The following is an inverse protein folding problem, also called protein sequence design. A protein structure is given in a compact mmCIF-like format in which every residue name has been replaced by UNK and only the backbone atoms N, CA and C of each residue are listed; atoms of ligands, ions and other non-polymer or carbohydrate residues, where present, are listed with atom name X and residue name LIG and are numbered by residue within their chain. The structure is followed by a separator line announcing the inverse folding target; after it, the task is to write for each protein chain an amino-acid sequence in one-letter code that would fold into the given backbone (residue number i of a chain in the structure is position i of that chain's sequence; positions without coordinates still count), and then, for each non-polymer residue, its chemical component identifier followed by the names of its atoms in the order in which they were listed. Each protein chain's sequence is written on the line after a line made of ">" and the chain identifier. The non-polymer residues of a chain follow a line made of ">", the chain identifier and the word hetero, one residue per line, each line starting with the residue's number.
data_IF_649221933008
#
_entry.id   IF_649221933008
#
_cell.length_a   1.000
_cell.length_b   1.000
_cell.length_c   1.000
_cell.angle_alpha   90.00
_cell.angle_beta   90.00
_cell.angle_gamma   90.00
#
_symmetry.space_group_name_H-M   'P 1'
#
loop_
_entity.id
_entity.type
_entity.pdbx_description
1 polymer ?
#
# COMPACT_ATOMS: atom_id res chain seq x y z
N UNK A 1 17.80 -21.64 -19.69
CA UNK A 1 16.81 -21.30 -18.50
C UNK A 1 17.96 -20.21 -18.03
N UNK A 2 18.81 -19.73 -18.10
CA UNK A 2 19.53 -19.11 -16.87
C UNK A 2 18.95 -17.90 -17.29
N UNK A 3 19.26 -16.93 -18.59
CA UNK A 3 18.77 -15.84 -19.48
C UNK A 3 17.13 -15.49 -19.19
N UNK A 4 16.28 -16.57 -18.98
CA UNK A 4 15.01 -15.93 -18.39
C UNK A 4 14.57 -15.49 -17.24
N UNK A 5 15.58 -16.28 -16.25
CA UNK A 5 15.42 -15.61 -14.67
C UNK A 5 15.98 -14.63 -14.63
N UNK A 6 17.28 -13.98 -15.13
CA UNK A 6 17.90 -12.92 -15.32
C UNK A 6 16.80 -11.95 -16.02
N UNK A 7 16.20 -12.38 -17.62
CA UNK A 7 15.23 -11.40 -17.72
C UNK A 7 14.09 -11.04 -16.88
N UNK A 8 13.73 -11.89 -16.07
CA UNK A 8 12.34 -11.72 -15.04
C UNK A 8 12.84 -10.88 -13.81
N UNK A 9 14.07 -10.96 -13.50
CA UNK A 9 14.92 -10.32 -11.87
C UNK A 9 14.86 -9.16 -12.79
N UNK A 10 15.61 -8.35 -13.49
CA UNK A 10 15.66 -6.90 -14.29
C UNK A 10 14.01 -6.75 -14.15
N UNK A 11 13.22 -7.09 -14.89
CA UNK A 11 11.67 -6.87 -15.09
C UNK A 11 10.83 -6.26 -13.40
N UNK A 12 11.74 -7.56 -12.68
CA UNK A 12 11.01 -7.15 -10.83
C UNK A 12 11.79 -5.98 -10.70
N UNK A 13 12.95 -5.75 -10.95
CA UNK A 13 13.79 -4.54 -10.54
C UNK A 13 13.27 -3.34 -11.06
N UNK A 14 13.47 -3.15 -12.48
CA UNK A 14 12.98 -1.94 -13.22
C UNK A 14 11.54 -1.26 -12.60
N UNK A 15 10.75 -2.23 -12.07
CA UNK A 15 9.23 -2.36 -11.69
C UNK A 15 9.30 -1.51 -10.28
N UNK A 16 10.06 -2.30 -9.67
CA UNK A 16 10.58 -1.25 -7.93
C UNK A 16 11.00 -0.19 -8.42
N UNK A 17 11.86 -0.11 -9.10
CA UNK A 17 12.65 1.79 -8.90
C UNK A 17 11.33 2.61 -9.63
N UNK A 18 10.72 1.71 -10.92
CA UNK A 18 9.77 2.80 -11.57
C UNK A 18 8.72 3.28 -10.01
N UNK A 19 8.21 2.32 -9.40
CA UNK A 19 7.41 2.87 -8.10
C UNK A 19 7.79 3.23 -7.47
N UNK A 20 9.24 3.23 -6.65
CA UNK A 20 9.95 3.92 -5.80
C UNK A 20 9.80 5.36 -6.44
N UNK A 21 10.21 6.01 -7.68
CA UNK A 21 10.14 6.89 -7.79
C UNK A 21 8.80 7.74 -7.86
N UNK A 22 7.83 6.92 -8.54
CA UNK A 22 6.23 7.31 -8.58
C UNK A 22 5.85 7.58 -7.00
N UNK A 23 6.54 7.23 -6.45
CA UNK A 23 5.40 6.65 -5.16
C UNK A 23 6.10 8.34 -4.28
N UNK A 24 7.85 8.60 -4.36
CA UNK A 24 8.53 9.96 -3.87
C UNK A 24 7.88 10.42 -4.67
N UNK A 25 7.34 10.86 -5.80
CA UNK A 25 7.27 11.86 -6.33
C UNK A 25 5.61 12.61 -5.69
N UNK A 26 5.29 11.42 -5.39
CA UNK A 26 3.48 11.62 -4.62
C UNK A 26 2.60 11.72 -6.53
N UNK A 27 3.17 10.93 -7.13
CA UNK A 27 2.24 10.69 -8.53
C UNK A 27 0.82 10.48 -8.20
N UNK A 28 -0.37 11.71 -8.04
CA UNK A 28 -1.51 11.33 -8.43
C UNK A 28 -1.84 10.04 -8.77
N UNK A 29 -1.07 9.42 -9.97
CA UNK A 29 -1.78 8.05 -10.88
C UNK A 29 -1.38 7.03 -10.03
N UNK A 30 -0.22 7.17 -9.46
CA UNK A 30 0.03 6.19 -8.52
C UNK A 30 -0.30 6.00 -7.31
N UNK A 31 -0.96 6.92 -7.22
CA UNK A 31 -1.77 6.52 -5.50
C UNK A 31 -3.46 6.30 -5.80
N UNK A 32 -3.82 6.31 -6.63
CA UNK A 32 -5.27 6.20 -7.13
C UNK A 32 -5.41 4.73 -7.77
N UNK A 33 -4.24 4.53 -8.40
CA UNK A 33 -4.00 2.93 -8.87
C UNK A 33 -3.10 1.53 -8.23
N UNK A 34 -3.53 0.57 -8.61
CA UNK A 34 -2.79 -0.43 -7.49
C UNK A 34 -3.90 -1.67 -6.98
N UNK A 35 -3.72 -2.86 -6.32
CA UNK A 35 -4.41 -3.82 -6.03
C UNK A 35 -5.20 -3.36 -4.42
N UNK A 36 -6.11 -3.13 -4.64
CA UNK A 36 -7.52 -2.48 -3.47
C UNK A 36 -7.59 -3.43 -2.56
N UNK A 37 -7.00 -3.26 -1.46
CA UNK A 37 -6.84 -4.03 -0.38
C UNK A 37 -7.97 -3.58 0.73
N UNK A 38 -8.17 -2.31 0.77
CA UNK A 38 -9.06 -1.82 1.84
C UNK A 38 -10.14 -0.45 1.08
N UNK A 39 -11.43 -0.51 1.88
CA UNK A 39 -12.49 0.26 1.08
C UNK A 39 -13.23 0.52 2.15
N UNK A 40 -13.25 1.89 2.53
CA UNK A 40 -14.40 2.49 3.65
C UNK A 40 -14.65 3.89 3.47
N UNK A 41 -15.64 3.81 3.85
CA UNK A 41 -16.80 5.06 3.46
C UNK A 41 -16.92 5.65 4.60
N UNK A 42 -17.04 6.93 5.10
CA UNK A 42 -17.20 7.76 6.42
C UNK A 42 -18.10 8.65 6.29
N UNK A 43 -19.58 9.19 6.42
CA UNK A 43 -20.77 9.72 6.11
C UNK A 43 -19.83 10.90 6.99
N UNK A 44 -19.80 12.36 6.82
CA UNK A 44 -19.59 13.85 7.22
C UNK A 44 -20.32 14.75 6.88
N UNK A 45 -20.82 15.83 8.42
CA UNK A 45 -22.10 16.25 8.07
C UNK A 45 -21.07 17.79 7.77
N UNK A 46 -20.11 18.06 8.15
CA UNK A 46 -19.49 19.52 7.57
C UNK A 46 -18.59 19.01 7.26
N UNK A 47 -17.70 19.30 5.26
CA UNK A 47 -16.98 19.03 4.63
C UNK A 47 -15.86 20.07 4.24
N UNK A 48 -16.11 21.52 4.77
CA UNK A 48 -14.79 22.21 5.18
C UNK A 48 -14.17 21.90 6.00
N UNK A 49 -15.01 21.90 7.03
CA UNK A 49 -14.33 21.33 8.77
C UNK A 49 -13.43 20.35 8.24
N UNK A 50 -14.10 19.30 7.58
CA UNK A 50 -13.24 17.84 7.46
C UNK A 50 -12.47 17.46 7.06
N UNK A 51 -12.29 18.56 5.80
CA UNK A 51 -10.99 18.73 4.89
C UNK A 51 -9.84 19.47 5.42
N UNK A 52 -10.29 20.33 6.06
CA UNK A 52 -8.77 20.85 7.20
C UNK A 52 -8.28 19.93 7.94
N UNK A 53 -9.35 18.99 8.82
CA UNK A 53 -9.10 18.35 9.74
C UNK A 53 -7.72 17.42 9.21
N UNK A 54 -8.67 16.86 8.12
CA UNK A 54 -7.59 15.40 7.11
C UNK A 54 -6.70 15.99 6.51
N UNK A 55 -6.29 17.02 6.01
CA UNK A 55 -5.43 17.52 5.87
C UNK A 55 -3.86 17.77 6.92
N UNK A 56 -4.03 18.59 8.16
CA UNK A 56 -3.54 18.59 9.33
C UNK A 56 -3.20 17.13 9.73
N UNK A 57 -4.04 16.04 9.86
CA UNK A 57 -3.74 15.08 10.26
C UNK A 57 -2.94 14.27 9.57
N UNK A 58 -3.33 14.15 8.06
CA UNK A 58 -1.90 13.48 6.76
C UNK A 58 -0.27 13.69 6.80
N UNK A 59 -0.75 15.40 6.78
CA UNK A 59 0.56 15.89 7.28
C UNK A 59 1.24 16.15 8.07
N UNK A 60 0.67 15.40 9.38
CA UNK A 60 0.91 15.28 10.64
C UNK A 60 1.20 13.59 10.64
N UNK A 61 0.90 12.44 9.94
CA UNK A 61 1.23 11.56 9.80
C UNK A 61 1.71 10.81 10.46
N UNK A 62 3.26 11.05 10.28
CA UNK A 62 4.40 10.26 11.30
C UNK A 62 4.66 10.72 12.69
N UNK A 63 3.77 11.72 13.35
CA UNK A 63 4.18 12.16 14.63
C UNK A 63 2.92 11.42 15.45
N UNK A 64 1.75 11.10 14.37
CA UNK A 64 0.67 9.67 15.44
C UNK A 64 1.10 8.77 15.56
N UNK A 65 0.39 8.43 16.91
CA UNK A 65 0.62 7.08 17.94
C UNK A 65 0.63 6.27 17.30
N UNK A 66 1.40 5.22 16.03
CA UNK A 66 1.13 3.91 15.55
C UNK A 66 1.46 4.37 14.16
N UNK A 67 1.60 5.62 13.78
CA UNK A 67 2.04 5.74 12.30
C UNK A 67 3.61 6.48 11.80
N UNK A 68 4.04 6.27 12.97
CA UNK A 68 5.48 6.92 12.95
C UNK A 68 6.04 6.64 11.48
N UNK A 69 5.89 5.01 10.51
CA UNK A 69 6.12 4.51 9.71
C UNK A 69 5.30 5.08 8.57
N UNK A 70 4.73 5.92 8.62
CA UNK A 70 3.90 6.53 7.75
C UNK A 70 4.14 8.11 7.10
N UNK A 71 3.85 8.12 5.76
CA UNK A 71 3.88 9.39 5.41
C UNK A 71 2.77 9.73 5.02
N UNK A 72 2.29 11.24 4.46
CA UNK A 72 1.08 11.87 3.93
C UNK A 72 1.36 13.12 3.51
N UNK A 73 0.73 13.27 2.21
CA UNK A 73 1.16 14.55 1.31
C UNK A 73 -0.57 14.90 0.95
N UNK A 74 -1.48 15.92 0.72
CA UNK A 74 -1.91 16.34 -0.10
C UNK A 74 -1.74 16.40 -2.02
N UNK A 75 -2.92 15.44 -2.30
CA UNK A 75 -2.24 15.75 -4.07
C UNK A 75 -3.28 16.51 -5.14
N UNK A 76 -4.40 17.27 -4.09
CA UNK A 76 -5.04 17.57 -4.77
C UNK A 76 -6.37 17.83 -3.67
N UNK A 77 -7.02 18.69 -4.38
CA UNK A 77 -8.19 19.63 -3.60
C UNK A 77 -8.99 18.51 -3.29
N UNK A 78 -9.08 18.12 -2.03
CA UNK A 78 -9.95 17.15 -1.35
C UNK A 78 -9.38 15.64 -1.44
N UNK A 79 -8.06 15.74 -1.60
CA UNK A 79 -7.40 14.27 -2.22
C UNK A 79 -6.25 14.10 -1.61
N UNK A 80 -6.26 13.31 -0.48
CA UNK A 80 -4.98 13.13 0.20
C UNK A 80 -4.74 11.59 0.05
N UNK A 81 -3.04 11.74 0.13
CA UNK A 81 -2.48 10.61 -0.18
C UNK A 81 -1.30 9.91 1.08
N UNK A 82 -1.25 8.29 1.71
CA UNK A 82 -0.35 8.35 2.62
C UNK A 82 0.14 7.01 2.47
N UNK A 83 1.45 6.68 2.63
CA UNK A 83 2.07 5.68 2.32
C UNK A 83 3.07 5.69 3.53
N UNK A 84 3.60 3.69 3.49
CA UNK A 84 4.11 3.68 4.26
C UNK A 84 5.98 4.08 3.52
N UNK A 85 6.46 4.35 4.91
CA UNK A 85 8.19 5.07 4.48
C UNK A 85 8.89 3.91 3.88
N UNK A 86 9.65 3.70 3.03
CA UNK A 86 10.53 2.45 2.75
C UNK A 86 11.72 2.19 3.20
N UNK A 87 12.31 3.08 3.89
CA UNK A 87 13.19 2.72 5.27
C UNK A 87 13.10 3.89 6.22
N UNK A 88 13.39 2.97 6.97
CA UNK A 88 13.29 3.82 8.94
C UNK A 88 14.44 2.97 8.78
N UNK A 89 15.86 3.94 9.37
CA UNK A 89 17.11 3.79 9.53
C UNK A 89 16.87 3.52 11.06
N UNK A 90 17.17 1.91 11.42
CA UNK A 90 17.33 2.11 12.98
C UNK A 90 16.41 0.49 13.02
N UNK A 91 14.96 -0.07 12.59
CA UNK A 91 14.55 -1.27 12.62
C UNK A 91 14.52 -1.77 11.45
N UNK A 92 14.71 -3.20 11.02
CA UNK A 92 14.99 -4.03 10.23
C UNK A 92 13.30 -4.53 9.64
N UNK A 93 12.30 -3.53 10.10
CA UNK A 93 11.43 -3.82 10.06
C UNK A 93 10.19 -3.70 8.65
N UNK A 94 11.32 -3.58 7.14
CA UNK A 94 10.73 -3.07 6.57
C UNK A 94 10.11 -4.43 5.40
N UNK A 95 8.85 -4.50 5.73
CA UNK A 95 8.32 -5.23 4.75
C UNK A 95 8.60 -5.15 2.86
N UNK A 96 8.62 -5.65 2.33
CA UNK A 96 8.92 -5.58 0.62
C UNK A 96 7.81 -4.97 0.12
N UNK A 97 6.65 -4.50 0.97
CA UNK A 97 5.52 -3.98 0.33
C UNK A 97 4.86 -2.65 0.58
N UNK A 98 5.24 -2.24 -1.17
CA UNK A 98 4.67 -0.82 -0.79
C UNK A 98 3.40 -0.83 -0.94
N UNK A 99 2.87 -0.13 0.41
CA UNK A 99 1.77 0.28 0.53
C UNK A 99 1.46 1.53 0.97
N UNK A 100 0.09 1.87 -0.06
CA UNK A 100 0.24 3.31 -0.31
C UNK A 100 -1.34 3.45 -0.50
N UNK A 101 -2.16 4.41 0.08
CA UNK A 101 -3.64 4.90 -0.42
C UNK A 101 -3.94 6.22 -0.42
N UNK A 102 -5.29 6.31 -0.49
CA UNK A 102 -5.72 8.01 -0.57
C UNK A 102 -7.00 8.04 0.42
N UNK A 103 -6.97 8.73 0.71
CA UNK A 103 -8.53 9.79 1.24
C UNK A 103 -9.14 10.54 0.47
N UNK A 104 -10.39 10.51 0.44
CA UNK A 104 -11.07 11.21 -0.58
C UNK A 104 -11.72 11.78 0.09
N UNK A 105 -12.57 13.06 -0.16
CA UNK A 105 -13.66 13.88 0.30
C UNK A 105 -14.88 13.88 -0.84
N UNK A 106 -15.89 13.51 -1.24
CA UNK A 106 -16.50 13.07 -2.10
C UNK A 106 -18.15 14.24 -1.55
N UNK A 107 -17.95 15.62 -2.29
CA UNK A 107 -18.43 16.40 -2.03
C UNK A 107 -20.53 15.99 -2.50
N UNK A 108 -20.78 15.12 -3.37
CA UNK A 108 -22.26 14.94 -3.70
C UNK A 108 -22.29 13.98 -3.12
N UNK A 109 -21.56 12.74 -1.83
CA UNK A 109 -22.59 11.79 -1.38
C UNK A 109 -22.29 12.22 0.26
N UNK A 110 -21.21 13.38 0.36
CA UNK A 110 -21.06 14.01 1.66
C UNK A 110 -20.39 12.76 2.38
N UNK A 111 -19.02 12.06 1.96
CA UNK A 111 -18.72 10.87 2.61
C UNK A 111 -16.94 10.89 2.42
N UNK A 112 -16.23 10.15 3.25
CA UNK A 112 -14.51 10.65 3.10
C UNK A 112 -14.38 9.39 2.83
N UNK A 113 -13.55 8.99 1.67
CA UNK A 113 -13.78 7.83 1.12
C UNK A 113 -12.16 7.71 1.15
N UNK A 114 -11.59 6.27 2.08
CA UNK A 114 -10.35 5.69 2.33
C UNK A 114 -10.28 4.46 1.43
N UNK A 115 -8.88 4.21 0.72
CA UNK A 115 -8.82 3.26 -0.14
C UNK A 115 -7.60 2.93 -0.17
N UNK A 116 -7.08 1.53 0.29
CA UNK A 116 -5.60 1.26 0.51
C UNK A 116 -5.47 0.43 -0.56
N UNK A 117 -4.26 0.25 -1.16
CA UNK A 117 -3.60 0.01 -2.22
C UNK A 117 -2.33 -1.13 -1.84
N UNK A 118 -1.95 -2.16 -2.34
CA UNK A 118 -0.62 -2.95 -2.49
C UNK A 118 0.07 -2.54 -3.91
N UNK A 119 1.53 -2.06 -3.66
CA UNK A 119 1.62 -1.87 -5.16
C UNK A 119 2.43 -3.10 -5.94
N UNK A 120 2.82 -2.56 -7.26
CA UNK A 120 3.02 -3.56 -8.15
C UNK A 120 3.74 -3.91 -8.13
N UNK A 121 5.16 -3.69 -7.44
CA UNK A 121 6.62 -4.06 -7.26
C UNK A 121 6.54 -5.25 -6.35
N UNK A 122 5.44 -5.80 -5.40
CA UNK A 122 5.11 -6.86 -4.80
C UNK A 122 4.23 -8.06 -5.38
N UNK A 123 3.20 -7.74 -6.77
CA UNK A 123 2.85 -8.27 -7.24
C UNK A 123 3.65 -9.10 -8.70
N UNK A 124 5.12 -8.10 -8.73
CA UNK A 124 5.95 -9.09 -10.05
C UNK A 124 6.56 -9.49 -9.05
N UNK A 125 7.27 -9.32 -7.71
CA UNK A 125 7.73 -10.19 -7.03
C UNK A 125 7.20 -11.70 -6.80
N UNK A 126 5.74 -11.52 -6.52
CA UNK A 126 4.78 -12.93 -6.58
C UNK A 126 4.93 -13.47 -7.45
N UNK A 127 4.86 -12.77 -8.89
CA UNK A 127 5.21 -13.79 -10.31
C UNK A 127 5.84 -14.08 -10.48
N UNK A 128 6.96 -13.33 -9.83
CA UNK A 128 8.67 -13.94 -10.31
C UNK A 128 9.12 -15.41 -9.77
N UNK A 129 8.60 -15.99 -8.47
CA UNK A 129 8.63 -16.44 -7.65
C UNK A 129 7.60 -17.86 -8.12
N UNK A 130 6.36 -17.16 -8.48
CA UNK A 130 5.72 -18.35 -9.56
C UNK A 130 6.64 -18.67 -10.41
N UNK A 131 7.05 -18.07 -11.73
CA UNK A 131 7.78 -18.42 -12.99
C UNK A 131 8.99 -18.97 -12.33
N UNK A 132 9.89 -18.54 -11.51
CA UNK A 132 10.89 -19.37 -10.78
C UNK A 132 10.60 -20.82 -10.82
N UNK A 133 9.69 -21.57 -9.56
CA UNK A 133 9.46 -22.50 -9.62
C UNK A 133 8.87 -23.05 -10.38
N UNK A 134 8.13 -22.77 -11.22
CA UNK A 134 7.79 -23.64 -12.90
C UNK A 134 8.73 -23.96 -13.56
N UNK A 135 9.53 -22.75 -14.02
CA UNK A 135 10.95 -23.02 -15.00
C UNK A 135 11.69 -24.00 -13.86
N UNK A 136 11.63 -24.07 -12.89
CA UNK A 136 13.37 -24.80 -12.74
C UNK A 136 12.10 -26.87 -12.82
N UNK A 137 13.25 -26.99 -13.48
CA UNK A 137 13.24 -28.61 -14.22
C UNK A 137 13.49 -29.57 -13.29
N UNK A 138 14.25 -29.41 -12.18
CA UNK A 138 14.24 -30.67 -11.09
C UNK A 138 13.33 -30.14 -9.96
N UNK A 139 11.73 -29.42 -10.10
CA UNK A 139 10.92 -29.08 -9.47
C UNK A 139 9.99 -30.43 -9.12
N UNK A 140 10.22 -31.41 -8.61
CA UNK A 140 9.19 -31.97 -8.16
C UNK A 140 7.61 -31.33 -7.91
N UNK A 141 6.54 -31.42 -8.39
CA UNK A 141 4.94 -31.31 -8.59
C UNK A 141 4.96 -30.60 -6.68
N UNK A 142 5.45 -31.45 -5.61
CA UNK A 142 5.57 -31.45 -4.47
C UNK A 142 6.27 -29.56 -3.82
N UNK A 143 7.38 -29.72 -4.57
CA UNK A 143 8.02 -28.30 -4.49
C UNK A 143 6.98 -26.89 -5.00
N UNK A 144 6.72 -27.50 -5.59
CA UNK A 144 5.49 -25.66 -6.45
C UNK A 144 4.22 -25.93 -5.71
N UNK A 145 3.97 -27.09 -5.17
CA UNK A 145 2.82 -27.02 -4.36
C UNK A 145 3.27 -26.01 -2.82
N UNK A 146 4.40 -26.82 -2.20
CA UNK A 146 4.65 -26.04 -1.39
C UNK A 146 5.40 -24.64 -1.33
N UNK A 147 6.07 -24.23 -2.57
CA UNK A 147 5.76 -22.97 -2.52
C UNK A 147 4.52 -21.76 -2.53
N UNK A 148 3.89 -22.46 -3.86
CA UNK A 148 2.25 -21.54 -3.72
C UNK A 148 1.57 -21.91 -2.23
N UNK A 149 1.83 -22.21 -1.27
CA UNK A 149 0.98 -22.88 -0.24
C UNK A 149 1.74 -21.21 0.62
N UNK A 150 3.30 -21.32 0.46
CA UNK A 150 4.56 -20.26 1.22
C UNK A 150 3.82 -18.95 0.73
N UNK A 151 3.96 -18.85 -0.24
CA UNK A 151 3.57 -17.86 -1.01
C UNK A 151 1.83 -17.37 -0.44
N UNK A 152 1.12 -17.77 -0.60
CA UNK A 152 -0.42 -17.94 0.00
C UNK A 152 -0.48 -17.83 1.47
N UNK A 153 0.06 -17.89 2.03
CA UNK A 153 0.40 -17.87 3.67
C UNK A 153 1.02 -16.44 4.00
N UNK A 154 1.83 -16.22 3.42
CA UNK A 154 2.67 -14.98 3.26
C UNK A 154 1.74 -13.92 2.88
N UNK A 155 1.36 -13.89 1.73
CA UNK A 155 0.30 -12.86 1.42
C UNK A 155 -1.03 -12.66 2.22
N UNK A 156 -1.75 -13.68 2.71
CA UNK A 156 -2.87 -13.36 3.87
C UNK A 156 -2.31 -12.89 5.12
N UNK A 157 -1.01 -13.17 5.46
CA UNK A 157 -0.62 -12.63 6.77
C UNK A 157 -0.11 -11.14 6.77
N UNK A 158 0.25 -11.04 5.34
CA UNK A 158 0.36 -9.42 4.90
C UNK A 158 -0.43 -8.22 4.73
N UNK A 159 -1.44 -9.10 3.90
CA UNK A 159 -2.99 -8.60 4.47
C UNK A 159 -3.64 -8.50 5.43
N UNK A 160 -3.52 -9.81 6.26
CA UNK A 160 -4.15 -9.53 7.64
C UNK A 160 -3.49 -8.35 8.63
N UNK A 161 -2.17 -8.09 8.56
CA UNK A 161 -1.64 -7.12 9.06
C UNK A 161 -1.67 -5.54 9.00
N UNK A 162 -2.60 -5.36 7.49
CA UNK A 162 -2.35 -4.41 6.69
C UNK A 162 -3.96 -4.22 6.98
N UNK A 163 -5.17 -4.60 7.08
CA UNK A 163 -6.49 -4.77 6.66
C UNK A 163 -6.18 -3.79 8.82
N UNK A 164 -5.37 -4.53 9.45
CA UNK A 164 -5.46 -3.66 10.84
C UNK A 164 -4.99 -2.61 10.93
N UNK A 165 -4.34 -2.06 10.70
CA UNK A 165 -3.58 -0.66 10.15
C UNK A 165 -4.58 0.13 9.39
N UNK A 166 -5.30 -0.27 8.43
CA UNK A 166 -6.35 0.40 8.28
C UNK A 166 -7.40 0.92 8.80
N UNK A 167 -7.94 -0.25 9.26
CA UNK A 167 -8.94 -0.42 10.15
C UNK A 167 -8.61 1.09 11.08
N UNK A 168 -7.34 0.97 11.86
CA UNK A 168 -6.90 2.21 12.81
C UNK A 168 -6.70 3.48 12.39
N UNK A 169 -6.17 3.65 10.86
CA UNK A 169 -6.19 4.99 10.25
C UNK A 169 -8.10 5.35 10.02
N UNK A 170 -8.55 4.32 9.74
CA UNK A 170 -10.45 4.64 9.46
C UNK A 170 -11.03 4.96 11.07
N UNK A 171 -10.41 4.91 12.23
CA UNK A 171 -10.83 5.16 13.55
C UNK A 171 -10.00 6.20 13.76
N UNK A 172 -9.18 6.28 13.45
CA UNK A 172 -8.62 7.65 14.09
C UNK A 172 -9.37 8.87 13.38
N UNK A 173 -9.62 8.77 12.23
CA UNK A 173 -9.96 9.95 11.07
C UNK A 173 -11.68 10.02 11.57
N UNK A 174 -12.44 9.01 11.82
CA UNK A 174 -13.68 8.94 12.48
C UNK A 174 -13.35 9.94 13.70
N UNK A 175 -12.67 9.41 14.51
CA UNK A 175 -12.45 9.98 16.04
C UNK A 175 -12.35 11.83 15.55
N UNK A 176 -11.35 12.05 14.75
CA UNK A 176 -10.87 13.41 14.61
C UNK A 176 -12.23 14.34 13.91
N UNK A 177 -12.92 13.35 12.71
CA UNK A 177 -14.00 14.14 12.74
C UNK A 177 -15.02 14.50 13.29
N UNK A 178 -15.06 13.61 14.33
CA UNK A 178 -16.73 13.63 15.15
C UNK A 178 -15.71 14.70 16.48
N UNK A 179 -14.78 15.25 16.76
CA UNK A 179 -14.25 15.97 17.70
C UNK A 179 -14.46 17.23 17.37
#
# INVERSE_FOLDING_TARGET
>A
MENIYLVCLIIVFIVAIVETILSSTWNKHYFSHGIEIFKKSIPVSNLDNASHKISEFVNNLDKQKGFSNYKGADLDDNVFAFQKKLITIGTVRNGLENIHGTISIDSETRAIRIKGFVGYSFLSLMIFIFIFFLLDSDSSFSRLVSALIIVSILSLLSYWFESRRYKKLTTEITNLINS
#
